data_IF_017398861850
#
_entry.id   IF_017398861850
#
_cell.length_a   1.000
_cell.length_b   1.000
_cell.length_c   1.000
_cell.angle_alpha   90.00
_cell.angle_beta   90.00
_cell.angle_gamma   90.00
#
_symmetry.space_group_name_H-M   'P 1'
#
loop_
_entity.id
_entity.type
_entity.pdbx_description
1 polymer ?
#
# COMPACT_ATOMS: atom_id res chain seq x y z
N UNK A 1 -31.95 11.69 4.31
CA UNK A 1 -30.73 12.92 4.25
C UNK A 1 -29.73 12.46 3.00
N UNK A 2 -29.83 12.98 1.55
CA UNK A 2 -28.57 11.99 0.88
C UNK A 2 -27.41 12.23 0.94
N UNK A 3 -27.01 11.23 1.70
CA UNK A 3 -25.30 10.37 1.55
C UNK A 3 -24.62 10.59 0.27
N UNK A 4 -24.60 12.01 -0.27
CA UNK A 4 -23.55 12.08 -1.16
C UNK A 4 -22.41 13.20 -0.85
N UNK A 5 -21.40 12.58 -0.28
CA UNK A 5 -19.97 13.11 -0.63
C UNK A 5 -19.04 11.62 -1.35
N UNK A 6 -19.75 10.73 -2.35
CA UNK A 6 -18.73 10.31 -3.11
C UNK A 6 -17.92 10.46 -3.83
N UNK A 7 -17.98 11.72 -4.48
CA UNK A 7 -17.31 12.24 -5.44
C UNK A 7 -15.72 13.66 -5.02
N UNK A 8 -15.83 13.42 -4.00
CA UNK A 8 -15.12 14.93 -3.38
C UNK A 8 -13.71 14.06 -3.08
N UNK A 9 -12.89 14.20 -3.69
CA UNK A 9 -11.65 13.04 -3.18
C UNK A 9 -11.14 13.98 -1.67
N UNK A 10 -11.12 13.02 -0.76
CA UNK A 10 -10.88 13.13 0.16
C UNK A 10 -9.54 14.22 0.35
N UNK A 11 -8.35 14.05 -0.33
CA UNK A 11 -6.88 14.65 -0.01
C UNK A 11 -7.28 16.21 -0.36
N UNK A 12 -8.60 16.79 -0.70
CA UNK A 12 -8.60 18.09 -1.02
C UNK A 12 -8.65 18.58 0.14
N UNK A 13 -9.97 18.29 1.03
CA UNK A 13 -10.21 18.60 2.60
C UNK A 13 -8.96 18.85 3.55
N UNK A 14 -9.02 20.81 3.66
CA UNK A 14 -8.04 21.14 3.90
C UNK A 14 -8.29 21.12 6.06
N UNK A 15 -7.65 21.28 6.72
CA UNK A 15 -7.85 21.17 8.56
C UNK A 15 -9.05 21.54 8.87
N UNK A 16 -9.33 23.02 8.76
CA UNK A 16 -10.48 23.75 8.96
C UNK A 16 -11.97 22.92 8.19
N UNK A 17 -12.11 22.41 7.50
CA UNK A 17 -12.93 21.61 6.89
C UNK A 17 -13.36 20.45 8.01
N UNK A 18 -11.98 19.51 7.64
CA UNK A 18 -11.84 18.59 8.72
C UNK A 18 -12.30 18.84 10.19
N UNK A 19 -12.07 19.46 10.90
CA UNK A 19 -12.33 19.88 12.06
C UNK A 19 -14.42 20.45 12.40
N UNK A 20 -14.38 20.90 11.51
CA UNK A 20 -15.73 21.04 11.04
C UNK A 20 -16.65 19.84 11.11
N UNK A 21 -16.33 18.94 10.02
CA UNK A 21 -17.14 17.62 10.20
C UNK A 21 -17.37 17.09 12.08
N UNK A 22 -18.01 15.95 11.44
CA UNK A 22 -18.44 14.97 12.90
C UNK A 22 -17.07 14.00 13.13
N UNK A 23 -16.81 13.11 14.52
CA UNK A 23 -16.31 12.25 14.64
C UNK A 23 -16.19 11.19 13.98
N UNK A 24 -17.20 10.68 13.34
CA UNK A 24 -17.36 9.68 12.75
C UNK A 24 -16.98 9.85 10.89
N UNK A 25 -16.70 10.84 10.21
CA UNK A 25 -16.88 11.33 9.32
C UNK A 25 -15.00 11.08 9.10
N UNK A 26 -14.29 11.74 10.63
CA UNK A 26 -13.13 11.82 10.28
C UNK A 26 -12.26 10.30 10.37
N UNK A 27 -13.13 9.37 11.40
CA UNK A 27 -12.51 7.97 11.61
C UNK A 27 -12.62 7.53 10.17
N UNK A 28 -13.93 7.53 9.36
CA UNK A 28 -14.16 6.85 8.05
C UNK A 28 -12.75 7.63 7.13
N UNK A 29 -12.56 8.42 7.04
CA UNK A 29 -11.53 9.11 5.90
C UNK A 29 -10.03 8.92 6.85
N UNK A 30 -10.17 8.77 8.18
CA UNK A 30 -8.77 8.18 8.02
C UNK A 30 -8.26 6.47 7.72
N UNK A 31 -9.17 5.82 8.03
CA UNK A 31 -9.40 4.70 7.92
C UNK A 31 -9.24 4.26 6.32
N UNK A 32 -10.07 5.16 5.46
CA UNK A 32 -9.83 5.16 3.94
C UNK A 32 -8.43 5.17 3.49
N UNK A 33 -8.05 6.50 3.96
CA UNK A 33 -6.58 6.53 3.98
C UNK A 33 -5.84 5.97 4.43
N UNK A 34 -5.71 5.22 5.51
CA UNK A 34 -4.38 4.01 5.89
C UNK A 34 -4.85 2.80 4.78
N UNK A 35 -6.05 2.58 4.23
CA UNK A 35 -6.31 1.49 3.27
C UNK A 35 -5.50 2.09 2.44
N UNK A 36 -5.72 3.12 1.54
CA UNK A 36 -5.54 3.74 0.37
C UNK A 36 -3.53 3.48 0.52
N UNK A 37 -2.76 3.91 1.83
CA UNK A 37 -1.58 3.70 1.65
C UNK A 37 -1.00 2.55 1.54
N UNK A 38 -1.76 1.23 2.23
CA UNK A 38 -1.39 -0.12 2.22
C UNK A 38 -1.26 -0.15 0.86
N UNK A 39 -2.80 0.11 -0.25
CA UNK A 39 -2.23 -0.77 -1.62
C UNK A 39 -1.36 0.23 -2.43
N UNK A 40 -1.06 1.16 -1.91
CA UNK A 40 0.13 2.00 -2.83
C UNK A 40 0.82 1.33 -2.28
N UNK A 41 1.23 1.18 -1.05
CA UNK A 41 2.72 0.29 -1.30
C UNK A 41 2.80 -1.26 -1.65
N UNK A 42 1.34 -1.77 -1.19
CA UNK A 42 1.65 -2.99 -2.60
C UNK A 42 1.94 -2.72 -3.92
N UNK A 43 1.26 -1.58 -4.81
CA UNK A 43 1.43 -1.52 -5.72
C UNK A 43 2.89 -1.40 -6.47
N UNK A 44 3.25 -0.52 -5.10
CA UNK A 44 5.03 -0.08 -5.27
C UNK A 44 5.76 -1.33 -5.44
N UNK A 45 5.51 -2.14 -4.33
CA UNK A 45 6.29 -3.37 -4.20
C UNK A 45 6.23 -4.12 -5.47
N UNK A 46 5.21 -4.71 -5.91
CA UNK A 46 4.83 -4.83 -7.41
C UNK A 46 5.75 -4.57 -8.57
N UNK A 47 5.47 -3.35 -8.38
CA UNK A 47 6.27 -2.71 -9.34
C UNK A 47 7.73 -2.72 -9.56
N UNK A 48 7.89 -2.47 -8.41
CA UNK A 48 9.39 -2.87 -7.82
C UNK A 48 10.33 -4.48 -8.00
N UNK A 49 9.32 -5.42 -8.14
CA UNK A 49 9.30 -6.65 -8.57
C UNK A 49 9.52 -7.19 -10.17
N UNK A 50 8.36 -6.45 -10.93
CA UNK A 50 8.19 -6.16 -11.74
C UNK A 50 9.66 -5.69 -12.74
N UNK A 51 10.16 -4.37 -12.41
CA UNK A 51 11.28 -3.61 -12.99
C UNK A 51 12.67 -4.42 -12.46
N UNK A 52 12.48 -5.43 -10.95
CA UNK A 52 13.69 -6.08 -11.53
C UNK A 52 13.20 -7.09 -12.42
N UNK A 53 12.27 -8.02 -12.46
CA UNK A 53 12.37 -8.82 -13.32
C UNK A 53 12.44 -8.76 -14.70
N UNK A 54 12.18 -7.58 -15.34
CA UNK A 54 12.19 -7.01 -16.75
C UNK A 54 13.75 -6.74 -16.50
N UNK A 55 14.41 -6.54 -15.81
CA UNK A 55 15.81 -5.34 -15.71
C UNK A 55 15.60 -3.98 -16.57
N UNK A 56 14.29 -3.35 -16.31
CA UNK A 56 13.82 -2.46 -16.43
C UNK A 56 14.44 -0.96 -15.85
N UNK A 57 15.10 -1.52 -14.76
CA UNK A 57 15.92 -0.27 -14.05
C UNK A 57 17.30 0.02 -14.58
N UNK A 58 17.83 -0.75 -15.93
CA UNK A 58 18.99 -0.20 -16.59
C UNK A 58 18.45 0.40 -17.67
N UNK A 59 17.41 0.96 -18.08
CA UNK A 59 16.66 1.74 -18.82
C UNK A 59 16.54 3.35 -18.30
N UNK A 60 16.82 2.87 -16.83
CA UNK A 60 16.48 4.65 -16.01
C UNK A 60 17.86 4.83 -15.81
N UNK A 61 19.10 4.03 -16.39
CA UNK A 61 20.37 4.32 -15.31
C UNK A 61 20.77 3.86 -13.88
N UNK A 62 20.13 2.95 -13.90
CA UNK A 62 20.48 2.33 -12.39
C UNK A 62 20.85 0.74 -12.30
N UNK A 63 21.10 0.63 -11.10
CA UNK A 63 21.85 -0.61 -10.99
C UNK A 63 21.02 -1.78 -10.73
N UNK A 64 20.23 -1.52 -9.96
CA UNK A 64 18.97 -2.48 -9.54
C UNK A 64 17.52 -1.84 -9.50
N UNK A 65 16.88 -2.98 -8.95
CA UNK A 65 15.28 -1.91 -8.73
C UNK A 65 14.93 -1.36 -7.78
N UNK A 66 15.86 -1.40 -6.77
CA UNK A 66 16.51 -0.98 -5.28
C UNK A 66 17.16 0.51 -5.68
N UNK A 67 18.13 0.68 -6.53
CA UNK A 67 18.38 1.59 -6.91
C UNK A 67 17.89 2.73 -7.69
N UNK A 68 16.49 1.91 -8.44
CA UNK A 68 15.70 3.02 -9.10
C UNK A 68 14.78 3.50 -8.11
N UNK A 69 14.59 2.59 -7.08
CA UNK A 69 13.56 3.11 -6.00
C UNK A 69 13.99 4.42 -5.71
N UNK A 70 15.41 4.28 -5.35
CA UNK A 70 16.18 5.84 -4.84
C UNK A 70 16.20 7.12 -5.47
N UNK A 71 17.04 6.30 -6.74
CA UNK A 71 17.63 7.10 -7.35
C UNK A 71 16.41 7.84 -8.17
N UNK A 72 14.88 7.47 -8.73
CA UNK A 72 14.19 7.84 -9.32
C UNK A 72 12.56 8.28 -8.65
N UNK A 73 12.50 7.34 -7.36
CA UNK A 73 10.96 7.43 -7.06
C UNK A 73 11.48 8.29 -5.11
N UNK A 74 12.43 8.52 -4.94
CA UNK A 74 13.37 9.14 -3.30
C UNK A 74 12.26 8.42 -2.13
N UNK A 75 12.56 6.97 -2.44
CA UNK A 75 11.92 6.32 -1.54
C UNK A 75 13.85 5.66 -0.97
N UNK A 76 13.54 5.53 0.59
CA UNK A 76 14.24 5.02 1.70
C UNK A 76 14.85 3.55 0.95
N UNK A 77 15.83 3.07 1.00
CA UNK A 77 16.36 1.91 0.89
C UNK A 77 15.36 0.52 1.69
N UNK A 78 15.39 0.76 2.86
CA UNK A 78 14.67 -0.07 4.00
C UNK A 78 13.11 -0.12 3.51
N UNK A 79 12.53 0.71 2.98
CA UNK A 79 11.06 0.84 2.41
C UNK A 79 11.29 -0.04 0.88
N UNK A 80 11.44 0.43 0.51
CA UNK A 80 12.15 -0.30 -0.99
C UNK A 80 11.88 -1.55 -0.97
N UNK A 81 12.86 -2.02 -0.15
CA UNK A 81 12.80 -3.66 -0.16
C UNK A 81 11.79 -4.46 0.99
N UNK A 82 11.26 -3.63 1.79
CA UNK A 82 10.23 -4.22 2.60
C UNK A 82 8.82 -4.36 1.94
N UNK A 83 8.54 -2.85 0.97
CA UNK A 83 7.44 -3.31 -0.20
C UNK A 83 7.57 -4.14 -1.06
N UNK A 84 9.05 -4.60 -1.45
CA UNK A 84 9.22 -6.13 -2.51
C UNK A 84 9.16 -6.78 -1.54
N UNK A 85 9.76 -7.26 -0.29
CA UNK A 85 9.26 -8.72 0.52
C UNK A 85 7.87 -8.62 0.37
N UNK A 86 7.22 -7.73 1.15
CA UNK A 86 5.37 -8.11 1.79
C UNK A 86 5.17 -8.84 0.17
N UNK A 87 5.37 -7.90 -1.12
CA UNK A 87 4.55 -7.85 -2.27
C UNK A 87 4.82 -9.46 -2.38
N UNK A 88 6.24 -9.98 -2.35
CA UNK A 88 6.76 -11.36 -3.01
C UNK A 88 5.99 -11.95 -2.02
N UNK A 89 5.37 -12.57 -0.88
CA UNK A 89 4.82 -13.24 -0.33
C UNK A 89 3.67 -13.30 -0.05
N UNK A 90 2.97 -12.32 -0.84
CA UNK A 90 1.39 -11.64 -1.41
C UNK A 90 1.14 -12.50 -2.57
N UNK A 91 2.35 -13.12 -3.07
CA UNK A 91 1.87 -14.14 -4.32
C UNK A 91 1.37 -15.37 -3.60
N UNK A 92 1.95 -15.99 -2.61
CA UNK A 92 1.20 -17.01 -2.16
C UNK A 92 0.32 -17.14 -1.17
N UNK A 93 -0.48 -15.85 -1.25
CA UNK A 93 -1.31 -15.24 -0.28
C UNK A 93 -2.67 -14.43 -0.46
N UNK A 94 -3.39 -15.37 -2.02
CA UNK A 94 -4.28 -14.44 -2.63
C UNK A 94 -5.44 -13.69 -1.50
N UNK A 95 -5.59 -14.24 -0.40
CA UNK A 95 -6.93 -13.45 0.50
C UNK A 95 -6.16 -12.37 1.17
N UNK A 96 -4.87 -12.50 1.33
CA UNK A 96 -4.50 -11.39 1.64
C UNK A 96 -4.21 -10.09 1.04
N UNK A 97 -3.59 -10.82 -0.20
CA UNK A 97 -3.37 -9.62 -1.24
C UNK A 97 -4.84 -8.84 -1.60
N UNK A 98 -5.79 -10.02 -1.74
CA UNK A 98 -7.11 -8.57 -1.55
C UNK A 98 -7.16 -7.71 -1.14
N UNK A 99 -7.42 -8.35 0.29
CA UNK A 99 -7.44 -7.48 1.67
C UNK A 99 -6.54 -6.49 1.00
N UNK A 100 -5.19 -6.51 1.11
CA UNK A 100 -4.44 -5.18 1.17
C UNK A 100 -5.05 -4.67 -0.07
N UNK A 101 -5.10 -5.02 -1.26
CA UNK A 101 -5.36 -4.63 -2.37
C UNK A 101 -6.98 -3.59 -2.40
N UNK A 102 -7.54 -3.82 -1.83
CA UNK A 102 -8.84 -3.14 -1.14
C UNK A 102 -8.90 -2.18 0.22
N UNK A 103 -7.77 -2.27 0.80
CA UNK A 103 -7.15 -1.78 1.69
C UNK A 103 -8.00 -2.23 2.99
N UNK A 104 -8.29 -3.03 2.91
CA UNK A 104 -9.04 -3.97 4.18
C UNK A 104 -7.76 -4.48 5.48
N UNK A 105 -6.62 -4.17 5.25
CA UNK A 105 -5.68 -4.71 6.08
C UNK A 105 -4.72 -3.32 6.20
N UNK A 106 -4.65 -3.18 7.15
CA UNK A 106 -3.42 -2.14 8.09
C UNK A 106 -2.09 -2.23 7.22
N UNK A 107 -1.29 -1.68 6.06
CA UNK A 107 -0.21 -2.04 6.50
C UNK A 107 0.97 -2.55 7.61
N UNK A 108 1.07 -1.94 8.45
CA UNK A 108 1.93 -2.07 10.10
C UNK A 108 1.70 -3.79 9.96
N UNK A 109 0.20 -4.23 9.99
CA UNK A 109 -0.66 -5.34 10.50
C UNK A 109 -0.35 -6.34 9.24
N UNK A 110 0.11 -6.25 7.87
CA UNK A 110 0.06 -7.10 6.86
C UNK A 110 1.71 -7.54 7.10
N UNK A 111 2.61 -6.52 7.09
CA UNK A 111 4.03 -6.78 6.70
C UNK A 111 4.61 -7.96 8.14
N UNK A 112 4.02 -7.68 9.23
CA UNK A 112 3.94 -8.84 10.10
C UNK A 112 3.36 -10.01 10.30
N UNK A 113 2.24 -10.05 9.68
CA UNK A 113 1.21 -11.36 9.30
C UNK A 113 1.87 -12.14 8.12
N UNK A 114 2.31 -11.49 7.67
CA UNK A 114 2.73 -12.29 5.98
C UNK A 114 4.01 -12.92 6.06
N UNK A 115 4.82 -12.25 7.18
CA UNK A 115 6.02 -13.44 7.55
C UNK A 115 5.81 -15.14 8.66
N UNK A 116 4.58 -14.99 9.00
CA UNK A 116 3.95 -16.26 9.35
C UNK A 116 2.93 -16.71 8.92
N UNK A 117 1.76 -16.36 8.08
CA UNK A 117 0.86 -16.63 7.04
C UNK A 117 1.33 -17.47 6.31
N UNK A 118 0.81 -18.91 6.20
CA UNK A 118 0.46 -19.70 4.89
C UNK A 118 -0.69 -20.15 4.18
N UNK A 119 -0.72 -20.26 3.12
CA UNK A 119 -1.81 -20.18 2.37
C UNK A 119 -3.09 -21.25 3.39
N UNK A 120 -2.92 -21.96 4.02
CA UNK A 120 -4.22 -23.03 5.17
C UNK A 120 -4.23 -21.70 5.72
N UNK A 121 -3.64 -20.80 6.19
CA UNK A 121 -4.49 -19.92 7.21
C UNK A 121 -4.33 -18.59 7.34
N UNK A 122 -4.46 -17.98 5.99
CA UNK A 122 -4.65 -16.89 5.55
C UNK A 122 -5.75 -16.48 5.66
N UNK A 123 -6.59 -17.16 5.99
CA UNK A 123 -8.01 -16.56 6.17
C UNK A 123 -8.18 -16.29 7.90
N UNK A 124 -7.58 -16.60 8.53
CA UNK A 124 -7.76 -16.07 10.36
C UNK A 124 -7.39 -14.78 10.44
N UNK A 125 -6.58 -13.95 9.49
CA UNK A 125 -5.66 -13.16 9.66
C UNK A 125 -6.27 -11.84 9.12
#
# INVERSE_FOLDING_TARGET
>A
MDLRPLSIDPKRFRLAELISMGERVRHNLALRAVGTLTSSRLTLGRCLLAIQETGDFKKFGCSSSTHYALAKLGMEKWEANEFKRVARALILLPELSLAAEEGRIAWGKLREIVRVAAEKTEEYW
#
